data_IF_017667795897
#
_entry.id   IF_017667795897
#
_cell.length_a   1.000
_cell.length_b   1.000
_cell.length_c   1.000
_cell.angle_alpha   90.00
_cell.angle_beta   90.00
_cell.angle_gamma   90.00
#
_symmetry.space_group_name_H-M   'P 1'
#
loop_
_entity.id
_entity.type
_entity.pdbx_description
1 polymer ?
#
# COMPACT_ATOMS: atom_id res chain seq x y z
N UNK A 1 -18.11 -20.59 4.49
CA UNK A 1 -18.33 -19.72 2.95
C UNK A 1 -18.22 -18.24 3.83
N UNK A 2 -17.17 -17.78 3.01
CA UNK A 2 -16.41 -16.61 3.26
C UNK A 2 -17.39 -15.70 2.69
N UNK A 3 -18.45 -14.63 3.34
CA UNK A 3 -18.70 -13.25 2.47
C UNK A 3 -18.21 -12.55 1.99
N UNK A 4 -18.43 -11.98 1.14
CA UNK A 4 -17.49 -10.64 0.51
C UNK A 4 -17.70 -9.46 1.52
N UNK A 5 -18.81 -9.33 2.08
CA UNK A 5 -18.53 -8.48 3.64
C UNK A 5 -16.88 -9.17 4.64
N UNK A 6 -17.19 -10.08 4.73
CA UNK A 6 -15.95 -10.73 5.71
C UNK A 6 -14.66 -10.51 5.29
N UNK A 7 -14.79 -10.43 3.47
CA UNK A 7 -13.30 -10.09 3.09
C UNK A 7 -13.43 -8.73 3.36
N UNK A 8 -14.29 -7.61 2.69
CA UNK A 8 -14.00 -6.02 2.89
C UNK A 8 -13.51 -5.84 4.11
N UNK A 9 -14.18 -6.17 5.48
CA UNK A 9 -13.87 -5.88 6.85
C UNK A 9 -11.95 -6.88 7.29
N UNK A 10 -11.93 -7.65 6.25
CA UNK A 10 -10.15 -7.76 6.80
C UNK A 10 -9.06 -6.74 5.76
N UNK A 11 -9.82 -5.90 5.67
CA UNK A 11 -9.11 -4.88 4.92
C UNK A 11 -8.77 -3.49 5.01
N UNK A 12 -7.46 -2.93 5.26
CA UNK A 12 -7.74 -2.01 5.61
C UNK A 12 -6.60 -0.95 4.72
N UNK A 13 -7.23 0.35 4.71
CA UNK A 13 -7.09 1.17 3.60
C UNK A 13 -5.73 2.25 4.09
N UNK A 14 -4.68 2.81 3.47
CA UNK A 14 -4.20 3.84 4.08
C UNK A 14 -3.48 5.20 2.56
N UNK A 15 -3.49 5.68 3.41
CA UNK A 15 -3.20 7.06 2.36
C UNK A 15 -1.43 7.56 2.71
N UNK A 16 -0.44 7.78 2.26
CA UNK A 16 0.65 8.37 2.58
C UNK A 16 0.80 9.45 2.99
N UNK A 17 -0.13 10.66 2.32
CA UNK A 17 -0.56 12.05 2.42
C UNK A 17 -1.83 11.83 3.32
N UNK A 18 -2.25 12.53 4.96
CA UNK A 18 -3.27 12.75 5.25
C UNK A 18 -4.38 13.27 4.95
N UNK A 19 -3.81 14.70 4.03
CA UNK A 19 -4.65 15.49 3.66
C UNK A 19 -4.90 14.68 1.72
N UNK A 20 -6.36 15.66 1.59
CA UNK A 20 -7.13 15.58 0.56
C UNK A 20 -5.46 15.84 -0.47
N UNK A 21 -5.24 15.11 -2.33
CA UNK A 21 -4.67 15.31 -2.68
C UNK A 21 -4.98 16.38 -3.89
N UNK A 22 -4.76 16.76 -5.00
CA UNK A 22 -4.89 17.01 -6.24
C UNK A 22 -5.62 15.87 -7.20
N UNK A 23 -5.74 16.02 -8.45
CA UNK A 23 -6.36 15.17 -9.55
C UNK A 23 -4.79 14.69 -9.95
N UNK A 24 -3.09 15.38 -9.69
CA UNK A 24 -2.14 14.86 -10.28
C UNK A 24 -1.73 14.40 -8.77
N UNK A 25 -0.45 14.00 -9.02
CA UNK A 25 1.04 13.48 -7.87
C UNK A 25 2.28 14.68 -7.79
N UNK A 26 2.17 15.61 -7.06
CA UNK A 26 3.40 15.81 -6.80
C UNK A 26 4.25 15.02 -6.13
N UNK A 27 5.40 14.55 -6.80
CA UNK A 27 5.95 14.04 -6.15
C UNK A 27 7.02 14.27 -5.31
N UNK A 28 7.18 15.23 -4.84
CA UNK A 28 8.08 15.72 -4.15
C UNK A 28 7.12 16.69 -2.81
N UNK A 29 6.47 16.86 -2.94
CA UNK A 29 5.11 16.76 -1.63
C UNK A 29 4.78 15.49 -1.23
N UNK A 30 5.03 14.36 -2.21
CA UNK A 30 4.37 12.53 -1.56
C UNK A 30 5.64 12.32 -0.96
N UNK A 31 6.95 12.28 -1.38
CA UNK A 31 8.42 12.63 -0.43
C UNK A 31 8.07 13.20 0.50
N UNK A 32 7.84 14.49 0.93
CA UNK A 32 8.24 15.37 2.02
C UNK A 32 6.72 14.60 3.11
N UNK A 33 5.48 14.62 2.43
CA UNK A 33 4.71 13.83 3.38
C UNK A 33 4.70 11.95 3.93
N UNK A 34 5.24 11.44 2.69
CA UNK A 34 5.80 10.72 3.34
C UNK A 34 6.89 10.42 5.14
N UNK A 35 8.10 11.27 4.62
CA UNK A 35 9.02 12.14 5.31
C UNK A 35 8.50 12.59 6.96
N UNK A 36 7.70 13.43 6.58
CA UNK A 36 6.60 13.38 8.00
C UNK A 36 5.73 12.35 8.49
N UNK A 37 5.09 11.75 8.02
CA UNK A 37 4.12 10.67 8.28
C UNK A 37 5.06 9.65 8.61
N UNK A 38 6.12 9.07 8.31
CA UNK A 38 6.62 8.25 8.16
C UNK A 38 6.60 7.01 9.56
N UNK A 39 6.85 7.36 10.85
CA UNK A 39 6.91 7.15 11.96
C UNK A 39 4.90 5.99 12.70
N UNK A 40 4.43 7.35 12.02
CA UNK A 40 2.81 7.15 12.62
C UNK A 40 2.50 5.66 11.15
N UNK A 41 3.09 5.98 9.61
CA UNK A 41 2.52 5.15 9.10
C UNK A 41 3.08 3.98 9.20
N UNK A 42 4.30 3.74 9.91
CA UNK A 42 4.75 2.21 10.35
C UNK A 42 4.77 1.86 11.43
N UNK A 43 3.97 2.93 12.11
CA UNK A 43 2.97 2.08 13.56
C UNK A 43 2.12 1.53 13.25
N UNK A 44 1.10 2.36 12.53
CA UNK A 44 -0.09 1.88 11.82
C UNK A 44 -0.28 0.35 11.20
N UNK A 45 0.73 0.32 10.30
CA UNK A 45 1.08 -1.31 9.65
C UNK A 45 1.39 -1.94 10.63
N UNK A 46 2.53 -1.73 11.99
CA UNK A 46 2.70 -2.59 12.75
C UNK A 46 1.31 -3.15 13.97
N UNK A 47 0.37 -2.20 14.00
CA UNK A 47 -1.01 -2.40 14.58
C UNK A 47 -1.35 -3.33 13.67
N UNK A 48 -1.69 -2.92 12.63
CA UNK A 48 -2.97 -4.11 11.60
C UNK A 48 -2.22 -5.31 11.58
N UNK A 49 -0.97 -5.82 11.36
CA UNK A 49 -0.11 -6.47 11.16
C UNK A 49 -0.27 -7.48 10.33
N UNK A 50 -0.68 -6.36 8.63
CA UNK A 50 -1.44 -7.43 7.47
C UNK A 50 -0.26 -8.43 7.32
N UNK A 51 -0.76 -9.65 6.80
CA UNK A 51 -0.23 -10.73 5.73
C UNK A 51 0.37 -9.77 4.45
N UNK A 52 -0.07 -9.24 3.77
CA UNK A 52 -0.35 -8.60 2.63
C UNK A 52 -0.03 -6.74 2.29
N UNK A 53 0.94 -6.31 1.76
CA UNK A 53 0.68 -5.10 1.68
C UNK A 53 0.63 -4.71 0.33
N UNK A 54 0.09 -4.06 -0.54
CA UNK A 54 -0.37 -3.62 -1.91
C UNK A 54 -0.23 -2.09 -2.42
N UNK A 55 0.97 -1.56 -2.43
CA UNK A 55 1.56 -0.27 -3.05
C UNK A 55 0.51 -0.12 -4.29
N UNK A 56 -0.51 0.98 -4.05
CA UNK A 56 -0.91 1.77 -5.30
C UNK A 56 0.31 2.53 -5.97
N UNK A 57 1.77 2.55 -6.50
CA UNK A 57 2.50 2.86 -6.75
C UNK A 57 3.43 3.82 -5.91
N UNK A 58 3.38 3.46 -4.89
CA UNK A 58 4.41 4.10 -3.62
C UNK A 58 4.87 3.36 -2.83
N UNK A 59 5.27 1.97 -3.69
CA UNK A 59 6.10 1.07 -3.19
C UNK A 59 7.93 1.81 -3.00
N UNK A 60 8.30 2.67 -3.79
CA UNK A 60 9.87 3.31 -4.00
C UNK A 60 9.96 4.18 -2.75
N UNK A 61 8.65 4.57 -2.31
CA UNK A 61 9.10 5.48 -1.10
C UNK A 61 9.34 4.64 0.33
N UNK A 62 9.07 3.36 0.79
CA UNK A 62 8.97 2.53 1.37
C UNK A 62 9.68 1.63 1.38
N UNK A 63 10.49 1.18 0.49
CA UNK A 63 11.48 0.12 -0.05
C UNK A 63 12.46 -0.14 1.13
N UNK A 64 13.57 0.66 1.35
CA UNK A 64 14.69 1.47 1.99
C UNK A 64 14.27 1.28 3.48
N UNK A 65 13.07 1.12 4.09
CA UNK A 65 12.46 1.45 5.04
C UNK A 65 11.77 0.17 5.80
N UNK A 66 11.50 -0.76 4.95
CA UNK A 66 10.53 -2.21 5.42
C UNK A 66 11.67 -2.85 5.68
N UNK A 67 12.78 -2.79 5.67
CA UNK A 67 13.37 -3.85 6.77
C UNK A 67 13.45 -3.40 8.11
N UNK A 68 13.58 -2.18 8.50
CA UNK A 68 13.68 -1.42 9.25
C UNK A 68 12.51 -1.21 10.17
N UNK A 69 11.67 -1.33 9.66
CA UNK A 69 10.20 -0.56 10.87
C UNK A 69 8.96 -1.67 10.51
N UNK A 70 9.23 -2.44 9.78
CA UNK A 70 7.89 -3.45 10.05
C UNK A 70 8.09 -4.40 10.51
N UNK A 71 7.42 -5.00 11.51
CA UNK A 71 7.79 -5.89 12.30
C UNK A 71 7.41 -7.34 12.16
N UNK A 72 6.09 -7.43 11.00
CA UNK A 72 5.74 -8.84 10.42
C UNK A 72 7.08 -9.35 9.69
N UNK A 73 8.08 -9.73 9.42
CA UNK A 73 9.00 -9.84 8.22
C UNK A 73 8.21 -10.86 6.64
N UNK A 74 7.22 -11.71 7.72
CA UNK A 74 6.43 -12.56 6.42
C UNK A 74 5.44 -11.43 5.72
N UNK A 75 5.38 -10.34 5.81
CA UNK A 75 4.55 -9.58 5.00
C UNK A 75 4.78 -9.13 3.67
N UNK A 76 4.03 -10.14 2.69
CA UNK A 76 4.41 -9.70 1.29
C UNK A 76 4.05 -8.26 1.08
N UNK A 77 4.88 -7.90 0.40
CA UNK A 77 5.21 -6.72 -0.26
C UNK A 77 4.65 -6.48 -1.54
N UNK A 78 3.63 -5.70 -1.72
CA UNK A 78 3.57 -5.96 -4.00
C UNK A 78 3.46 -4.80 -3.88
N UNK A 79 4.40 -4.43 -4.81
CA UNK A 79 4.41 -3.17 -5.67
C UNK A 79 3.10 -3.28 -6.84
N UNK A 80 2.10 -2.35 -7.03
CA UNK A 80 1.32 -2.26 -8.31
C UNK A 80 1.26 -0.75 -8.71
N UNK A 81 0.78 -0.58 -9.66
CA UNK A 81 0.12 0.29 -10.69
C UNK A 81 -0.64 1.16 -9.16
N UNK A 82 -0.93 2.30 -9.51
CA UNK A 82 -2.16 3.43 -8.37
C UNK A 82 -3.11 2.39 -9.06
N UNK A 83 -4.86 2.49 -8.69
CA UNK A 83 -5.73 2.40 -9.07
C UNK A 83 -6.52 3.17 -10.49
N UNK A 84 -6.21 4.20 -9.98
CA UNK A 84 -7.05 5.50 -11.54
C UNK A 84 -6.00 5.52 -12.10
N UNK A 85 -4.48 4.96 -12.24
CA UNK A 85 -4.17 4.81 -13.80
C UNK A 85 -5.20 4.02 -14.30
N UNK A 86 -5.22 4.73 -15.66
CA UNK A 86 -6.36 4.37 -17.01
C UNK A 86 -5.68 3.21 -17.46
N UNK A 87 -5.55 2.19 -16.68
CA UNK A 87 -4.92 0.65 -17.04
C UNK A 87 -6.50 -0.52 -16.90
N UNK A 88 -6.64 -1.28 -17.18
CA UNK A 88 -7.77 -2.44 -17.86
C UNK A 88 -8.02 -2.89 -16.26
N UNK A 89 -9.20 -2.96 -15.05
CA UNK A 89 -9.22 -3.56 -14.11
C UNK A 89 -8.63 -4.57 -13.79
N UNK A 90 -9.29 -5.76 -14.88
CA UNK A 90 -9.10 -7.01 -15.04
C UNK A 90 -7.41 -7.45 -14.94
N UNK A 91 -6.21 -6.82 -15.61
CA UNK A 91 -5.22 -6.85 -15.97
C UNK A 91 -4.80 -6.43 -14.71
N UNK A 92 -4.97 -5.07 -14.12
CA UNK A 92 -4.91 -4.26 -12.69
C UNK A 92 -4.97 -5.90 -11.21
N UNK A 93 -5.81 -6.52 -11.68
CA UNK A 93 -5.86 -7.30 -10.20
C UNK A 93 -5.26 -8.78 -10.83
N UNK A 94 -5.11 -9.03 -11.89
CA UNK A 94 -4.01 -10.05 -12.33
C UNK A 94 -3.14 -10.00 -12.14
N UNK A 95 -2.11 -9.03 -12.34
CA UNK A 95 -0.68 -8.31 -12.31
C UNK A 95 -0.68 -8.45 -10.33
N UNK A 96 -1.42 -8.55 -9.55
CA UNK A 96 -1.18 -8.33 -8.01
C UNK A 96 -1.71 -10.08 -7.80
N UNK A 97 -2.36 -10.82 -8.34
CA UNK A 97 -2.41 -12.44 -7.93
C UNK A 97 -1.17 -12.79 -8.70
N UNK A 98 -0.70 -12.32 -9.77
CA UNK A 98 0.76 -13.25 -10.46
C UNK A 98 1.77 -13.04 -9.43
N UNK A 99 2.00 -11.74 -8.45
CA UNK A 99 3.22 -11.16 -7.99
C UNK A 99 2.79 -11.48 -6.63
N UNK A 100 1.34 -12.22 -6.32
CA UNK A 100 1.53 -12.44 -4.71
C UNK A 100 1.79 -14.29 -4.78
N UNK A 101 1.40 -14.59 -5.68
CA UNK A 101 1.83 -16.18 -6.47
C UNK A 101 3.23 -16.66 -6.72
N UNK A 102 3.89 -15.41 -6.85
CA UNK A 102 5.72 -16.13 -6.63
C UNK A 102 6.00 -15.55 -5.35
#
# INVERSE_FOLDING_TARGET
MISCFDVLQSIAYMNVKFTAGGSNVDHTKLEDAYLENKMELFRKINVINPDVIIYGGTYSLFKNDIEKFVRNKQTKHIEAYHPSARVNKERYVNEIIEKFNK
#
